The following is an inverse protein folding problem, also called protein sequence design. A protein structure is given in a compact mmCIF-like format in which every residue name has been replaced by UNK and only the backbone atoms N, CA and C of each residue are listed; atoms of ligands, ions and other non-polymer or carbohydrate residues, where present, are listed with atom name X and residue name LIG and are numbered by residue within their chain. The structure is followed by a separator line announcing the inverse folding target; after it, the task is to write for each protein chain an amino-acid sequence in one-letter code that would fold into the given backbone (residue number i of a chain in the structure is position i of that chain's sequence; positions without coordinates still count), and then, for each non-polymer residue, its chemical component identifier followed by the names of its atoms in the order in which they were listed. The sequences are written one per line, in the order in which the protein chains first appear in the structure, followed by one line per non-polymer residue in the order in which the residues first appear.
data_IF_026375137691
#
_entry.id   IF_026375137691
#
_cell.length_a   1.000
_cell.length_b   1.000
_cell.length_c   1.000
_cell.angle_alpha   90.00
_cell.angle_beta   90.00
_cell.angle_gamma   90.00
#
_symmetry.space_group_name_H-M   'P 1'
#
loop_
_entity.id
_entity.type
_entity.pdbx_description
1 polymer ?
#
# COMPACT_ATOMS: atom_id res chain seq x y z
N UNK A 1 42.24 -25.28 -70.45
CA UNK A 1 41.79 -24.10 -69.45
C UNK A 1 40.44 -24.37 -68.78
N UNK A 2 40.89 -24.47 -67.50
CA UNK A 2 40.08 -24.15 -66.06
C UNK A 2 39.59 -22.46 -65.47
N UNK A 3 38.28 -22.45 -65.91
CA UNK A 3 38.28 -21.10 -65.02
C UNK A 3 38.34 -21.27 -63.77
N UNK A 4 38.99 -20.05 -62.75
CA UNK A 4 38.59 -20.53 -61.42
C UNK A 4 38.01 -18.83 -60.85
N UNK A 5 36.84 -18.86 -60.64
CA UNK A 5 35.74 -18.42 -59.65
C UNK A 5 36.29 -18.07 -58.05
N UNK A 6 36.41 -16.71 -58.56
CA UNK A 6 36.67 -16.04 -56.96
C UNK A 6 35.55 -15.08 -56.53
N UNK A 7 34.40 -15.46 -55.86
CA UNK A 7 33.82 -14.66 -55.23
C UNK A 7 34.00 -13.66 -53.66
N UNK A 8 34.29 -12.42 -54.12
CA UNK A 8 34.11 -12.10 -52.86
C UNK A 8 32.99 -11.84 -51.68
N UNK A 9 33.39 -12.24 -50.79
CA UNK A 9 32.28 -12.21 -49.73
C UNK A 9 32.06 -10.68 -49.18
N UNK A 10 31.51 -9.74 -49.33
CA UNK A 10 31.26 -8.69 -48.98
C UNK A 10 30.27 -9.01 -47.02
N UNK A 11 31.03 -8.90 -46.40
CA UNK A 11 30.54 -8.33 -44.80
C UNK A 11 30.00 -6.88 -45.03
N UNK A 12 28.30 -7.11 -44.51
CA UNK A 12 27.56 -5.96 -44.40
C UNK A 12 27.62 -5.69 -43.18
N UNK A 13 28.20 -5.18 -42.30
CA UNK A 13 27.92 -5.00 -41.10
C UNK A 13 26.77 -3.40 -40.86
N UNK A 14 25.31 -4.32 -40.17
CA UNK A 14 24.69 -3.56 -40.49
C UNK A 14 25.02 -3.44 -38.95
N UNK A 15 25.27 -2.08 -38.59
CA UNK A 15 25.28 -1.07 -36.97
C UNK A 15 23.92 -1.17 -36.78
N UNK A 16 23.04 -1.72 -36.27
CA UNK A 16 22.06 -0.69 -35.71
C UNK A 16 22.34 0.14 -34.53
N UNK A 17 22.08 1.58 -35.02
CA UNK A 17 22.30 2.29 -33.94
C UNK A 17 20.77 2.06 -33.32
N UNK A 18 20.77 1.17 -32.24
CA UNK A 18 20.24 1.20 -31.26
C UNK A 18 19.72 2.69 -30.42
N UNK A 19 18.86 3.46 -30.83
CA UNK A 19 18.71 4.50 -30.66
C UNK A 19 18.43 4.47 -28.78
N UNK A 20 18.62 5.02 -27.96
CA UNK A 20 18.26 4.97 -26.31
C UNK A 20 16.78 5.30 -26.41
N UNK A 21 16.43 4.01 -26.07
CA UNK A 21 14.81 4.30 -26.04
C UNK A 21 14.87 5.03 -24.32
N UNK A 22 14.59 6.46 -24.83
CA UNK A 22 14.33 7.50 -23.65
C UNK A 22 13.14 7.07 -23.12
N UNK A 23 13.68 6.67 -22.23
CA UNK A 23 12.18 6.29 -21.03
C UNK A 23 11.67 7.91 -20.35
N UNK A 24 10.96 8.11 -21.28
CA UNK A 24 9.66 8.98 -20.63
C UNK A 24 9.64 8.91 -19.17
N UNK A 25 9.83 10.23 -18.78
CA UNK A 25 10.19 10.24 -17.38
C UNK A 25 8.40 9.74 -17.04
N UNK A 26 8.39 9.16 -15.53
CA UNK A 26 7.01 9.08 -15.21
C UNK A 26 6.06 10.55 -15.17
N UNK A 27 4.93 10.33 -15.35
CA UNK A 27 4.26 11.22 -15.03
C UNK A 27 3.07 10.97 -14.49
N UNK A 28 2.97 10.14 -13.89
CA UNK A 28 2.28 9.67 -12.70
C UNK A 28 2.85 9.01 -11.37
N UNK A 29 2.42 9.27 -10.26
CA UNK A 29 2.69 8.25 -9.05
C UNK A 29 1.45 8.13 -8.59
N UNK A 30 1.19 6.90 -8.05
CA UNK A 30 0.17 6.53 -7.39
C UNK A 30 0.60 5.25 -6.61
N UNK A 31 -1.03 5.39 -5.28
CA UNK A 31 -0.76 4.25 -4.16
C UNK A 31 -1.38 3.87 -4.07
N UNK A 32 -1.92 3.37 -3.79
CA UNK A 32 -3.20 1.61 -3.57
C UNK A 32 -2.97 1.11 -2.11
N UNK A 33 -3.97 1.36 -1.37
CA UNK A 33 -3.87 0.25 -0.14
C UNK A 33 -5.19 -0.49 -0.05
N UNK A 34 -5.44 -1.85 0.35
CA UNK A 34 -6.20 -2.75 0.35
C UNK A 34 -6.00 -3.74 1.65
N UNK A 35 -6.80 -3.82 2.27
CA UNK A 35 -6.51 -5.27 3.48
C UNK A 35 -7.41 -6.54 2.82
N UNK A 36 -6.23 -7.38 2.22
CA UNK A 36 -6.43 -8.56 1.74
C UNK A 36 -7.49 -10.04 2.87
N UNK A 37 -7.64 -9.10 3.71
CA UNK A 37 -8.48 -10.50 4.63
C UNK A 37 -7.85 -11.89 4.69
N UNK A 38 -6.81 -12.14 5.63
CA UNK A 38 -6.57 -13.27 5.44
C UNK A 38 -6.01 -13.60 4.51
N UNK A 39 -5.22 -13.05 3.70
CA UNK A 39 -4.47 -13.20 2.75
C UNK A 39 -2.70 -14.33 2.68
N UNK A 40 -3.29 -15.83 3.06
CA UNK A 40 -3.06 -16.83 3.46
C UNK A 40 -2.97 -17.59 2.61
N UNK A 41 -1.90 -18.44 2.28
CA UNK A 41 -1.82 -19.51 1.39
C UNK A 41 -1.70 -21.08 1.93
N UNK A 42 -2.64 -22.12 1.32
CA UNK A 42 -2.94 -23.10 1.53
C UNK A 42 -1.57 -24.15 2.70
N UNK A 43 -0.43 -23.46 3.12
CA UNK A 43 0.51 -24.58 3.99
C UNK A 43 0.28 -23.93 5.25
N UNK A 44 -0.32 -25.02 5.90
CA UNK A 44 -0.78 -24.80 7.53
C UNK A 44 0.17 -24.70 8.26
N UNK A 45 1.62 -25.52 8.06
CA UNK A 45 2.33 -26.15 8.69
C UNK A 45 3.19 -25.16 9.77
N UNK A 46 3.80 -24.11 8.83
CA UNK A 46 4.43 -22.69 9.41
C UNK A 46 3.34 -21.77 10.22
N UNK A 47 1.98 -21.93 10.38
CA UNK A 47 1.31 -21.13 11.18
C UNK A 47 1.38 -21.89 12.37
N UNK A 48 2.28 -21.17 13.83
CA UNK A 48 2.23 -21.04 14.93
C UNK A 48 0.31 -21.62 15.98
N UNK A 49 -0.29 -20.24 14.91
CA UNK A 49 -1.62 -20.26 15.74
C UNK A 49 -2.83 -21.35 15.35
N UNK A 50 -3.72 -21.43 16.09
CA UNK A 50 -4.77 -22.05 15.46
C UNK A 50 -5.99 -21.44 14.61
N UNK A 51 -5.85 -20.16 14.99
CA UNK A 51 -6.85 -19.14 14.21
C UNK A 51 -6.28 -19.00 12.52
N UNK A 52 -4.68 -18.98 12.76
CA UNK A 52 -3.69 -18.42 11.48
C UNK A 52 -4.04 -20.14 10.45
N UNK A 53 -4.19 -21.29 11.07
CA UNK A 53 -4.29 -22.57 10.57
C UNK A 53 -5.67 -22.65 9.74
N UNK A 54 -6.97 -21.72 10.88
CA UNK A 54 -8.10 -21.95 10.25
C UNK A 54 -8.58 -20.92 9.02
N UNK A 55 -7.88 -19.94 8.84
CA UNK A 55 -7.74 -19.08 8.22
C UNK A 55 -7.22 -18.86 6.94
N UNK A 56 -6.60 -19.81 6.67
CA UNK A 56 -5.66 -20.21 5.36
C UNK A 56 -6.36 -20.74 4.70
N UNK A 57 -6.01 -20.32 3.41
CA UNK A 57 -7.07 -21.50 2.09
C UNK A 57 -6.80 -22.33 1.90
N UNK A 58 -8.59 -23.29 1.89
CA UNK A 58 -8.21 -24.49 2.41
C UNK A 58 -8.01 -25.60 1.11
N UNK A 59 -7.36 -25.11 0.15
CA UNK A 59 -6.46 -25.98 -1.18
C UNK A 59 -5.82 -25.36 -1.81
N UNK A 60 -4.50 -25.52 -2.13
CA UNK A 60 -3.91 -25.09 -3.37
C UNK A 60 -3.78 -24.36 -4.45
N UNK A 61 -5.47 -25.28 -5.24
CA UNK A 61 -6.57 -24.39 -6.10
C UNK A 61 -7.13 -23.21 -5.95
N UNK A 62 -7.87 -22.96 -4.36
CA UNK A 62 -8.39 -21.65 -3.72
C UNK A 62 -6.95 -20.77 -3.54
N UNK A 63 -5.53 -20.93 -3.00
CA UNK A 63 -4.79 -20.48 -2.71
C UNK A 63 -4.44 -19.69 -4.26
N UNK A 64 -4.28 -20.66 -5.29
CA UNK A 64 -3.96 -19.60 -6.55
C UNK A 64 -5.10 -19.10 -7.17
N UNK A 65 -6.24 -19.07 -6.85
CA UNK A 65 -7.58 -18.50 -7.52
C UNK A 65 -7.64 -17.36 -6.66
N UNK A 66 -7.07 -16.88 -5.64
CA UNK A 66 -6.83 -15.27 -4.64
C UNK A 66 -5.86 -15.07 -4.96
N UNK A 67 -5.16 -15.35 -4.93
CA UNK A 67 -3.60 -14.74 -5.40
C UNK A 67 -3.57 -14.08 -6.74
N UNK A 68 -4.55 -15.00 -7.83
CA UNK A 68 -4.29 -14.63 -9.53
C UNK A 68 -5.09 -13.55 -9.53
N UNK A 69 -6.01 -13.45 -8.44
CA UNK A 69 -7.90 -12.31 -8.66
C UNK A 69 -6.86 -11.20 -8.46
N UNK A 70 -6.19 -11.42 -7.13
CA UNK A 70 -5.24 -10.01 -6.48
C UNK A 70 -4.11 -9.17 -7.07
N UNK A 71 -3.54 -10.51 -7.98
CA UNK A 71 -2.32 -10.00 -9.32
C UNK A 71 -3.11 -9.47 -10.81
N UNK A 72 -4.17 -10.14 -10.84
CA UNK A 72 -5.08 -9.30 -11.70
C UNK A 72 -5.52 -7.82 -10.96
N UNK A 73 -6.18 -7.81 -10.67
CA UNK A 73 -6.73 -6.02 -9.67
C UNK A 73 -5.50 -5.39 -9.68
N UNK A 74 -4.44 -5.97 -9.21
CA UNK A 74 -2.74 -4.44 -8.99
C UNK A 74 -2.45 -4.61 -10.56
N UNK A 75 -2.29 -5.44 -11.46
CA UNK A 75 -2.03 -5.26 -12.93
C UNK A 75 -3.15 -4.64 -13.44
N UNK A 76 -4.47 -4.66 -13.03
CA UNK A 76 -5.77 -3.99 -14.02
C UNK A 76 -5.70 -2.16 -14.09
N UNK A 77 -4.82 -1.72 -12.73
CA UNK A 77 -4.59 -0.09 -12.38
C UNK A 77 -3.13 0.43 -12.05
N UNK A 78 -2.01 -0.82 -11.85
CA UNK A 78 -1.24 -0.47 -12.12
C UNK A 78 0.35 0.75 -11.05
N UNK A 79 -0.67 0.49 -9.94
CA UNK A 79 0.06 1.60 -8.95
C UNK A 79 1.23 1.11 -8.74
N UNK A 80 1.74 2.45 -8.39
CA UNK A 80 2.90 2.65 -8.55
C UNK A 80 3.24 1.81 -6.97
N UNK A 81 2.63 2.15 -6.32
CA UNK A 81 2.98 1.50 -4.55
C UNK A 81 1.79 0.82 -4.70
N UNK A 82 1.89 -0.33 -3.74
CA UNK A 82 0.68 -1.43 -2.79
C UNK A 82 1.10 -1.50 -1.57
N UNK A 83 0.05 -1.01 -0.40
CA UNK A 83 0.45 -0.92 0.79
C UNK A 83 -0.74 -1.93 1.23
N UNK A 84 -0.46 -3.05 0.93
CA UNK A 84 -1.12 -4.30 1.59
C UNK A 84 -1.55 -4.93 3.45
N UNK A 85 -2.74 -5.22 3.59
CA UNK A 85 -2.80 -5.62 4.80
C UNK A 85 -3.21 -6.94 5.07
N UNK A 86 -3.08 -7.50 6.15
CA UNK A 86 -3.86 -9.27 6.35
C UNK A 86 -3.10 -9.87 5.99
N UNK A 87 -1.51 -10.03 5.85
CA UNK A 87 -0.64 -10.83 4.39
C UNK A 87 0.18 -11.45 5.86
N UNK A 88 -0.22 -12.73 5.26
CA UNK A 88 0.28 -14.15 6.14
C UNK A 88 2.07 -14.08 6.29
N UNK A 89 2.99 -13.58 5.01
CA UNK A 89 4.36 -13.57 4.90
C UNK A 89 4.93 -13.04 3.85
N UNK A 90 6.34 -13.38 4.33
CA UNK A 90 7.20 -12.98 2.74
C UNK A 90 6.77 -13.60 1.44
N UNK A 91 6.66 -14.83 2.16
CA UNK A 91 6.79 -15.94 0.87
C UNK A 91 5.29 -15.71 0.17
N UNK A 92 4.39 -15.59 0.76
CA UNK A 92 2.93 -15.48 -0.24
C UNK A 92 3.27 -14.23 -1.02
N UNK A 93 3.73 -13.31 -0.24
CA UNK A 93 3.85 -11.91 -1.39
C UNK A 93 4.90 -12.01 -2.49
N UNK A 94 5.63 -13.02 -2.47
CA UNK A 94 6.90 -13.56 -3.43
C UNK A 94 5.77 -14.17 -4.54
N UNK A 95 5.08 -15.26 -4.09
CA UNK A 95 4.13 -15.95 -5.33
C UNK A 95 2.97 -14.91 -5.68
N UNK A 96 3.01 -13.75 -4.89
CA UNK A 96 1.59 -12.53 -5.97
C UNK A 96 2.75 -11.59 -6.93
N UNK A 97 3.98 -11.91 -6.31
CA UNK A 97 4.55 -10.73 -7.26
C UNK A 97 5.25 -11.68 -8.68
N UNK A 98 5.14 -12.97 -8.48
CA UNK A 98 5.77 -14.07 -9.54
C UNK A 98 4.50 -13.99 -10.57
N UNK A 99 3.34 -14.08 -9.57
CA UNK A 99 2.02 -14.29 -10.55
C UNK A 99 1.77 -13.12 -11.42
N UNK A 100 1.79 -11.66 -10.88
CA UNK A 100 1.81 -10.29 -11.32
C UNK A 100 2.67 -10.13 -12.57
N UNK A 101 3.80 -11.10 -12.56
CA UNK A 101 4.94 -10.95 -13.44
C UNK A 101 4.53 -11.47 -14.77
N UNK A 102 4.58 -13.17 -14.21
CA UNK A 102 4.28 -14.34 -15.07
C UNK A 102 3.03 -13.64 -16.19
N UNK A 103 2.22 -13.60 -15.34
CA UNK A 103 0.42 -13.40 -15.88
C UNK A 103 0.33 -11.69 -16.95
N UNK A 104 1.09 -11.05 -16.24
CA UNK A 104 0.35 -9.49 -16.32
C UNK A 104 1.98 -8.74 -17.21
N UNK A 105 2.76 -9.27 -17.09
CA UNK A 105 4.33 -8.67 -17.07
C UNK A 105 5.07 -7.78 -16.37
N UNK A 106 4.13 -7.53 -15.24
CA UNK A 106 4.67 -6.29 -14.14
C UNK A 106 5.60 -6.38 -13.79
N UNK A 107 6.39 -5.58 -12.83
CA UNK A 107 7.35 -6.53 -12.06
C UNK A 107 7.22 -5.33 -10.45
N UNK A 108 6.99 -5.72 -9.81
CA UNK A 108 7.02 -5.31 -8.05
C UNK A 108 8.42 -5.71 -7.64
N UNK A 109 8.79 -5.32 -6.61
CA UNK A 109 9.91 -5.36 -5.63
C UNK A 109 8.45 -5.91 -4.19
N UNK A 110 8.58 -6.73 -3.28
CA UNK A 110 8.17 -6.66 -2.17
C UNK A 110 8.87 -6.58 -1.23
N UNK A 111 8.32 -5.81 -0.11
CA UNK A 111 9.04 -5.95 0.94
C UNK A 111 7.81 -5.86 1.74
N UNK A 112 8.10 -6.84 3.10
CA UNK A 112 7.03 -7.34 4.59
C UNK A 112 8.87 -6.90 5.46
N UNK A 113 8.09 -7.15 6.76
CA UNK A 113 8.77 -7.12 7.89
C UNK A 113 8.04 -7.52 8.72
N UNK A 114 8.10 -8.68 9.16
CA UNK A 114 7.58 -9.48 10.14
C UNK A 114 7.14 -9.24 11.73
N UNK A 115 5.82 -9.27 11.88
CA UNK A 115 5.23 -8.49 13.19
C UNK A 115 5.25 -9.25 13.87
N UNK A 116 5.17 -8.59 15.68
CA UNK A 116 4.64 -9.44 16.94
C UNK A 116 3.44 -9.89 17.20
N UNK A 117 2.51 -10.41 16.26
CA UNK A 117 1.19 -10.76 16.45
C UNK A 117 0.99 -12.09 15.97
N UNK A 118 1.39 -12.91 16.97
CA UNK A 118 1.69 -14.18 16.91
C UNK A 118 -0.01 -15.18 17.03
N UNK A 119 -1.01 -14.11 17.38
CA UNK A 119 -2.09 -14.84 17.44
C UNK A 119 -2.97 -14.52 16.00
N UNK A 120 -2.93 -13.44 15.48
CA UNK A 120 -3.20 -13.97 14.37
C UNK A 120 -2.63 -13.93 13.05
N UNK A 121 -1.77 -13.92 13.28
CA UNK A 121 0.05 -13.75 12.24
C UNK A 121 -0.64 -12.84 10.92
N UNK A 122 -1.29 -11.83 11.11
CA UNK A 122 -1.03 -11.14 10.00
C UNK A 122 -0.19 -10.15 10.13
N UNK A 123 0.23 -10.07 9.16
CA UNK A 123 1.32 -8.68 8.55
C UNK A 123 0.94 -7.73 8.11
N UNK A 124 1.79 -7.12 7.21
CA UNK A 124 1.22 -5.64 6.51
C UNK A 124 2.39 -5.89 5.23
N UNK A 125 2.21 -5.51 4.01
CA UNK A 125 3.82 -5.39 2.97
C UNK A 125 3.45 -4.68 2.24
N UNK A 126 4.55 -4.12 1.24
CA UNK A 126 4.63 -2.68 0.52
C UNK A 126 5.42 -3.31 -0.57
N UNK A 127 4.60 -3.64 -2.14
CA UNK A 127 5.18 -3.86 -2.69
C UNK A 127 5.45 -2.07 -3.85
N UNK A 128 6.35 -2.38 -4.46
CA UNK A 128 6.83 -0.93 -5.14
C UNK A 128 7.63 -1.51 -6.96
N UNK A 129 7.24 -0.80 -8.01
CA UNK A 129 7.32 -1.03 -8.95
C UNK A 129 8.94 -0.80 -8.85
N UNK A 130 9.89 -1.56 -9.67
CA UNK A 130 11.10 -1.85 -9.64
C UNK A 130 11.71 -0.68 -10.41
N UNK A 131 10.76 0.36 -11.10
CA UNK A 131 11.32 1.72 -11.74
C UNK A 131 11.30 2.72 -10.54
N UNK A 132 10.49 2.36 -8.48
CA UNK A 132 10.60 3.36 -7.76
C UNK A 132 11.28 3.05 -6.57
N UNK A 133 12.58 4.16 -6.79
CA UNK A 133 13.53 3.66 -5.82
C UNK A 133 13.09 3.81 -4.14
N UNK A 134 12.82 2.45 -3.64
CA UNK A 134 12.59 2.44 -2.28
C UNK A 134 13.70 2.31 -1.09
N UNK A 135 14.32 3.17 -0.75
CA UNK A 135 15.67 3.85 -0.21
C UNK A 135 15.99 3.13 0.89
N UNK A 136 15.23 2.35 1.96
CA UNK A 136 14.87 1.91 3.30
C UNK A 136 13.36 1.88 3.49
N UNK A 137 13.30 0.85 4.48
CA UNK A 137 11.99 -0.50 5.48
C UNK A 137 12.48 -0.21 6.88
N UNK A 138 11.70 -0.01 7.48
CA UNK A 138 11.62 -0.20 9.72
C UNK A 138 10.58 -0.42 9.60
N UNK A 139 10.95 -0.48 10.93
CA UNK A 139 9.26 -1.39 11.91
C UNK A 139 9.67 -0.20 13.23
N UNK A 140 8.97 0.54 13.89
CA UNK A 140 8.82 0.47 15.50
C UNK A 140 8.49 -0.44 16.35
N UNK A 141 9.30 0.11 17.54
CA UNK A 141 9.33 -1.07 18.58
C UNK A 141 8.98 -0.21 19.71
N UNK A 142 7.97 -0.69 20.84
CA UNK A 142 7.21 0.12 21.63
C UNK A 142 8.16 -0.21 22.92
N UNK A 143 8.89 0.82 23.79
CA UNK A 143 9.82 0.27 24.39
C UNK A 143 8.86 0.42 26.08
N UNK A 144 9.63 0.02 27.05
CA UNK A 144 9.00 0.22 28.35
C UNK A 144 8.86 1.63 28.59
N UNK A 145 9.70 2.43 28.36
CA UNK A 145 9.56 3.81 29.23
C UNK A 145 8.40 4.72 27.86
N UNK A 146 8.28 4.00 26.37
CA UNK A 146 6.81 4.21 26.17
C UNK A 146 5.74 4.14 26.63
N UNK A 147 5.68 2.72 26.43
CA UNK A 147 4.18 2.26 27.48
C UNK A 147 4.19 3.01 28.56
N UNK A 148 5.19 3.41 29.50
CA UNK A 148 4.65 4.03 31.00
C UNK A 148 4.31 5.91 30.52
N UNK A 149 4.20 6.12 29.64
CA UNK A 149 4.46 7.60 28.64
C UNK A 149 2.36 6.83 28.21
N UNK A 150 1.77 5.92 28.25
CA UNK A 150 0.48 6.14 27.15
C UNK A 150 0.31 5.47 25.63
N UNK A 151 1.98 5.87 25.07
CA UNK A 151 2.09 4.79 24.05
C UNK A 151 1.41 3.15 23.96
N UNK A 152 1.16 2.38 22.52
CA UNK A 152 0.91 1.39 22.38
C UNK A 152 1.51 0.51 21.49
N UNK A 153 1.64 -0.64 21.50
CA UNK A 153 2.38 -1.33 20.64
C UNK A 153 1.73 -1.27 19.19
N UNK A 154 1.77 -1.29 18.00
CA UNK A 154 1.10 -1.62 16.34
C UNK A 154 2.22 -2.49 16.32
N UNK A 155 1.31 -3.64 16.07
CA UNK A 155 2.31 -4.84 16.05
C UNK A 155 2.14 -4.94 14.27
N UNK A 156 1.25 -4.42 13.39
CA UNK A 156 0.92 -4.31 11.81
C UNK A 156 1.12 -3.06 11.27
N UNK A 157 2.76 -3.07 10.94
CA UNK A 157 3.32 -1.44 10.36
C UNK A 157 4.28 -1.93 9.68
N UNK A 158 4.28 -0.93 8.57
CA UNK A 158 5.78 -1.16 8.06
C UNK A 158 6.14 1.10 7.40
N UNK A 159 7.97 0.81 7.76
CA UNK A 159 7.89 2.53 6.78
C UNK A 159 8.49 1.87 5.43
N UNK A 160 8.29 2.73 5.01
CA UNK A 160 9.18 3.08 3.97
C UNK A 160 9.26 4.39 3.28
N UNK A 161 10.90 4.70 3.14
CA UNK A 161 11.33 6.03 2.33
C UNK A 161 11.65 5.86 1.30
N UNK A 162 10.67 6.47 0.36
CA UNK A 162 10.62 6.29 -1.24
C UNK A 162 11.25 7.74 -1.64
N UNK A 163 11.84 7.32 -3.18
CA UNK A 163 11.93 8.21 -3.99
C UNK A 163 11.19 8.21 -5.09
N UNK A 164 10.65 9.66 -5.61
CA UNK A 164 10.15 9.97 -6.56
C UNK A 164 10.82 10.81 -7.60
N UNK A 165 10.60 10.54 -8.45
CA UNK A 165 11.57 11.33 -10.07
C UNK A 165 10.40 12.28 -10.12
N UNK A 166 10.67 13.83 -10.43
CA UNK A 166 10.16 14.77 -10.60
C UNK A 166 10.74 15.39 -11.30
N UNK A 167 10.66 15.46 -12.84
CA UNK A 167 11.22 16.33 -13.49
C UNK A 167 13.34 16.86 -13.28
N UNK A 168 13.63 15.18 -13.33
CA UNK A 168 15.12 15.25 -13.35
C UNK A 168 15.26 15.87 -12.03
N UNK A 169 14.68 16.05 -10.76
CA UNK A 169 14.84 15.94 -9.27
C UNK A 169 13.94 14.45 -8.69
N UNK A 170 14.74 14.51 -7.71
CA UNK A 170 14.15 13.22 -6.45
C UNK A 170 13.23 13.57 -5.62
N UNK A 171 11.71 13.70 -5.23
CA UNK A 171 11.38 14.03 -3.81
C UNK A 171 11.10 12.58 -2.83
N UNK A 172 11.18 13.04 -2.09
CA UNK A 172 11.42 11.94 -0.68
C UNK A 172 9.93 11.78 0.00
N UNK A 173 9.50 10.34 -0.27
CA UNK A 173 8.04 10.07 0.08
C UNK A 173 8.69 9.32 1.92
N UNK A 174 7.73 9.75 3.18
CA UNK A 174 8.10 8.51 4.08
C UNK A 174 6.41 8.08 3.81
N UNK A 175 6.32 7.03 3.52
CA UNK A 175 5.24 6.04 4.15
C UNK A 175 5.01 5.33 5.00
N UNK A 176 4.20 5.06 5.73
CA UNK A 176 3.00 4.17 6.93
C UNK A 176 2.35 3.39 6.39
N UNK A 177 2.63 2.25 6.24
CA UNK A 177 1.64 0.98 5.78
C UNK A 177 1.49 0.56 7.27
N UNK A 178 0.00 0.67 7.76
CA UNK A 178 -0.61 0.01 8.93
C UNK A 178 -1.60 -1.14 8.90
N UNK A 179 -1.57 -1.64 10.31
CA UNK A 179 -3.09 -2.29 10.46
C UNK A 179 -3.36 -1.97 11.91
N UNK A 180 -4.06 -1.25 12.25
CA UNK A 180 -4.60 -0.95 13.74
C UNK A 180 -5.73 -2.05 14.08
N UNK A 181 -5.58 -2.00 16.02
CA UNK A 181 -6.63 -2.70 16.09
C UNK A 181 -8.13 -2.26 15.84
N UNK A 182 -8.65 -3.68 15.54
CA UNK A 182 -9.66 -3.90 15.03
C UNK A 182 -11.03 -3.60 16.01
N UNK A 183 -12.31 -3.85 15.92
CA UNK A 183 -13.19 -3.81 16.61
C UNK A 183 -13.65 -2.32 17.34
N UNK A 184 -14.70 -1.85 17.14
CA UNK A 184 -15.76 -0.29 17.83
C UNK A 184 -14.81 0.10 19.33
N UNK A 185 -14.85 -1.03 19.88
CA UNK A 185 -14.82 -0.47 21.54
C UNK A 185 -12.96 -0.59 21.82
N UNK A 186 -12.50 -0.92 20.80
CA UNK A 186 -10.89 -0.48 21.03
C UNK A 186 -10.38 0.83 20.63
N UNK A 187 -11.46 1.83 19.89
CA UNK A 187 -11.12 3.37 19.80
C UNK A 187 -9.73 3.94 20.83
N UNK A 188 -10.11 3.19 22.09
CA UNK A 188 -8.92 4.12 22.81
C UNK A 188 -7.18 4.02 22.74
N UNK A 189 -7.53 2.37 22.29
CA UNK A 189 -6.29 1.45 22.02
C UNK A 189 -5.34 2.13 20.83
N UNK A 190 -6.18 2.19 19.81
CA UNK A 190 -6.17 2.65 18.18
C UNK A 190 -5.79 4.19 18.98
N UNK A 191 -6.78 5.08 19.22
CA UNK A 191 -5.79 6.32 19.92
C UNK A 191 -4.35 6.52 20.20
N UNK A 192 -3.91 5.36 21.04
CA UNK A 192 -2.48 5.22 21.79
C UNK A 192 -2.14 4.78 20.75
N UNK A 193 -2.26 3.45 19.64
CA UNK A 193 -1.52 3.44 19.02
C UNK A 193 -1.43 4.49 17.41
N UNK A 194 -2.19 5.04 17.56
CA UNK A 194 -1.81 6.70 16.26
C UNK A 194 -0.66 7.32 16.91
N UNK A 195 -0.85 7.91 18.09
CA UNK A 195 0.10 8.47 19.28
C UNK A 195 1.52 8.37 18.81
N UNK A 196 1.57 6.38 18.90
CA UNK A 196 2.75 5.44 18.60
C UNK A 196 3.49 5.89 17.18
N UNK A 197 2.33 5.91 16.34
CA UNK A 197 2.89 6.01 14.95
C UNK A 197 3.31 7.61 14.50
N UNK A 198 2.45 8.15 15.28
CA UNK A 198 2.86 9.98 14.84
C UNK A 198 3.90 10.11 15.59
N UNK A 199 4.86 9.54 16.38
CA UNK A 199 5.95 9.99 17.47
C UNK A 199 7.09 9.19 16.15
N UNK A 200 6.81 7.71 15.90
CA UNK A 200 7.63 7.50 14.79
C UNK A 200 8.15 8.06 13.54
N UNK A 201 6.53 8.11 13.00
CA UNK A 201 6.24 9.02 11.83
C UNK A 201 7.72 10.22 11.72
N UNK A 202 7.27 11.45 13.07
CA UNK A 202 8.13 12.26 13.25
C UNK A 202 9.55 12.39 13.20
N UNK A 203 10.05 11.30 13.87
CA UNK A 203 11.31 10.76 13.97
C UNK A 203 12.01 10.38 12.60
N UNK A 204 11.45 9.94 12.15
CA UNK A 204 12.00 9.39 10.96
C UNK A 204 11.73 10.42 9.57
N UNK A 205 10.69 11.37 9.80
CA UNK A 205 10.59 12.59 8.87
C UNK A 205 12.15 13.03 9.10
N UNK A 206 11.94 13.40 10.41
CA UNK A 206 13.09 14.54 11.03
C UNK A 206 14.62 13.97 10.62
N UNK A 207 14.61 12.68 10.44
CA UNK A 207 16.22 12.10 10.37
C UNK A 207 16.42 11.91 8.51
N UNK A 208 15.18 11.61 8.16
CA UNK A 208 15.20 11.50 6.30
C UNK A 208 15.59 13.74 6.09
N UNK A 209 15.15 14.51 6.73
CA UNK A 209 15.29 16.45 6.60
C UNK A 209 17.22 16.30 6.81
N UNK A 210 17.34 15.83 8.06
CA UNK A 210 19.06 15.99 8.41
C UNK A 210 20.12 15.48 7.97
N UNK A 211 19.29 14.19 6.92
CA UNK A 211 20.08 13.26 6.09
C UNK A 211 20.33 14.03 4.30
N UNK A 212 19.19 14.96 4.26
CA UNK A 212 19.28 15.59 2.52
C UNK A 212 20.58 15.92 2.15
N UNK A 213 21.28 16.47 1.07
CA UNK A 213 22.24 17.46 0.84
C UNK A 213 21.37 18.54 0.96
N UNK A 214 20.23 19.23 0.52
CA UNK A 214 19.30 20.24 0.06
C UNK A 214 18.35 20.26 1.25
N UNK A 215 18.54 20.89 2.24
CA UNK A 215 17.45 21.13 3.85
C UNK A 215 15.90 21.67 3.08
N UNK A 216 16.27 22.42 2.04
CA UNK A 216 15.05 23.21 1.37
C UNK A 216 13.97 22.19 0.38
N UNK A 217 14.52 20.64 0.02
CA UNK A 217 14.07 19.66 -0.48
C UNK A 217 12.57 19.03 0.53
N UNK A 218 11.31 19.16 -0.36
CA UNK A 218 10.73 18.35 0.36
C UNK A 218 10.36 17.09 0.57
N UNK A 219 10.16 16.86 2.19
CA UNK A 219 9.60 15.43 2.66
C UNK A 219 8.36 15.34 3.08
N UNK A 220 7.50 14.38 1.88
CA UNK A 220 6.35 14.00 1.71
C UNK A 220 6.03 13.20 3.11
N UNK A 221 4.76 12.84 3.61
CA UNK A 221 4.44 12.19 4.57
C UNK A 221 3.27 11.32 3.63
N UNK A 222 2.96 10.01 4.08
CA UNK A 222 1.75 9.60 3.68
C UNK A 222 1.57 7.97 4.26
N UNK A 223 0.51 8.60 5.25
CA UNK A 223 0.12 7.11 6.01
C UNK A 223 -1.12 6.40 5.66
N UNK A 224 -0.94 5.35 5.16
CA UNK A 224 -1.93 4.64 4.70
C UNK A 224 -2.37 3.07 5.30
N UNK A 225 -3.80 2.66 4.87
CA UNK A 225 -3.59 1.25 5.53
C UNK A 225 -5.00 0.86 5.61
N UNK A 226 -5.32 -0.05 6.89
CA UNK A 226 -6.11 -0.23 7.51
C UNK A 226 -6.22 0.50 9.03
N UNK A 227 -7.27 1.54 9.06
CA UNK A 227 -7.12 1.92 10.35
C UNK A 227 -8.26 1.48 11.64
N UNK A 228 -9.33 0.76 10.66
CA UNK A 228 -10.32 0.12 12.04
C UNK A 228 -10.61 1.21 12.61
N UNK A 229 -11.13 2.58 12.01
CA UNK A 229 -11.79 3.65 12.78
C UNK A 229 -13.15 3.79 12.49
N UNK A 230 -13.90 4.34 13.66
CA UNK A 230 -15.23 4.32 13.70
C UNK A 230 -15.53 6.10 12.61
N UNK A 231 -14.51 7.05 12.99
CA UNK A 231 -14.80 8.22 12.51
C UNK A 231 -14.93 7.98 10.56
N UNK A 232 -15.66 9.36 10.49
CA UNK A 232 -16.30 9.58 8.36
C UNK A 232 -15.42 10.40 8.01
N UNK A 233 -14.95 10.40 7.00
CA UNK A 233 -14.41 11.56 6.09
C UNK A 233 -15.31 12.92 6.26
N UNK A 234 -14.59 13.46 6.94
CA UNK A 234 -15.12 15.29 6.80
C UNK A 234 -15.70 14.82 8.66
N UNK A 235 -15.91 14.17 9.12
CA UNK A 235 -16.25 14.36 10.58
C UNK A 235 -15.35 13.70 11.24
N UNK A 236 -13.79 14.13 11.83
CA UNK A 236 -13.13 13.37 12.41
C UNK A 236 -12.82 14.36 13.71
N UNK A 237 -13.01 13.44 14.83
CA UNK A 237 -13.27 14.20 15.89
C UNK A 237 -11.13 14.52 16.09
N UNK A 238 -10.61 15.46 17.08
CA UNK A 238 -9.27 15.91 17.07
C UNK A 238 -8.86 14.74 18.02
N UNK A 239 -9.73 14.22 19.02
CA UNK A 239 -9.12 13.18 20.07
C UNK A 239 -9.22 11.62 19.64
N UNK A 240 -10.02 11.66 18.35
CA UNK A 240 -9.81 10.61 17.75
C UNK A 240 -8.89 9.55 17.60
N UNK A 241 -8.50 8.33 17.52
CA UNK A 241 -7.49 8.12 16.94
C UNK A 241 -7.06 8.23 15.21
N UNK A 242 -8.22 8.62 14.43
CA UNK A 242 -7.40 9.02 13.01
C UNK A 242 -7.61 10.67 13.10
N UNK A 243 -7.99 11.52 13.83
CA UNK A 243 -7.61 12.72 14.68
C UNK A 243 -6.27 13.04 15.23
N UNK A 244 -6.03 12.39 15.98
CA UNK A 244 -4.54 12.17 16.95
C UNK A 244 -3.18 11.49 15.27
N UNK A 245 -3.59 10.79 14.81
CA UNK A 245 -2.80 10.65 13.47
C UNK A 245 -2.83 11.40 12.38
N UNK A 246 -3.71 12.47 12.44
CA UNK A 246 -3.49 13.64 11.30
C UNK A 246 -3.05 14.73 12.07
N UNK A 247 -2.42 14.64 13.49
CA UNK A 247 -2.25 15.96 14.17
C UNK A 247 -2.94 16.67 14.45
N UNK A 248 -4.28 16.66 14.54
CA UNK A 248 -5.35 17.35 14.62
C UNK A 248 -5.07 17.61 15.99
N UNK A 249 -4.83 18.91 16.19
CA UNK A 249 -5.04 19.82 17.76
C UNK A 249 -3.70 20.10 18.07
N UNK A 250 -2.51 19.86 17.43
CA UNK A 250 -1.25 20.53 17.84
C UNK A 250 -1.36 22.34 17.56
N UNK A 251 -0.52 22.50 17.95
CA UNK A 251 -0.14 23.62 18.15
C UNK A 251 -0.31 24.81 16.48
N UNK A 252 0.56 24.18 15.74
CA UNK A 252 0.76 24.34 14.06
C UNK A 252 -0.43 23.48 13.08
N UNK A 253 -1.13 23.76 12.75
CA UNK A 253 -2.45 22.64 11.89
C UNK A 253 -1.49 22.88 10.28
N UNK A 254 -0.70 23.67 9.97
CA UNK A 254 0.00 23.56 8.72
C UNK A 254 1.07 22.11 8.85
N UNK A 255 1.04 21.51 9.96
CA UNK A 255 1.42 20.07 9.77
C UNK A 255 0.38 19.14 9.85
N UNK A 256 -0.75 19.21 10.12
CA UNK A 256 -2.12 18.57 9.86
C UNK A 256 -1.68 17.67 8.52
N UNK A 257 -2.03 16.41 8.14
CA UNK A 257 -2.30 15.63 7.25
C UNK A 257 -3.27 15.90 7.04
N UNK A 258 -4.06 15.40 5.51
CA UNK A 258 -4.98 15.36 4.96
C UNK A 258 -5.68 14.33 4.56
N UNK A 259 -7.11 13.96 5.06
CA UNK A 259 -7.22 12.80 4.47
C UNK A 259 -8.14 12.63 3.14
N UNK A 260 -7.65 12.30 2.44
CA UNK A 260 -8.01 11.96 0.62
C UNK A 260 -8.77 11.54 0.73
N UNK A 261 -10.13 10.54 1.55
CA UNK A 261 -11.51 10.47 1.14
C UNK A 261 -12.16 11.54 1.45
N UNK A 262 -11.96 12.66 1.85
CA UNK A 262 -12.62 13.87 1.81
C UNK A 262 -12.78 14.26 0.24
N UNK A 263 -12.08 14.20 -0.50
CA UNK A 263 -11.76 13.98 -2.16
C UNK A 263 -13.00 13.24 -3.03
N UNK A 264 -13.45 12.18 -2.26
CA UNK A 264 -14.32 10.75 -2.71
C UNK A 264 -15.73 11.20 -2.55
N UNK A 265 -16.14 11.28 -3.61
CA UNK A 265 -18.03 11.74 -3.26
C UNK A 265 -18.81 10.70 -2.21
N UNK A 266 -19.14 11.10 -1.25
CA UNK A 266 -20.00 10.98 -0.22
C UNK A 266 -20.13 9.21 -0.30
N UNK A 267 -21.05 8.93 -1.16
CA UNK A 267 -21.99 7.97 -1.68
C UNK A 267 -20.97 6.89 -2.47
N UNK A 268 -19.45 7.03 -2.52
CA UNK A 268 -18.62 5.82 -3.09
C UNK A 268 -17.38 6.30 -1.98
N UNK A 269 -17.31 6.58 -0.66
CA UNK A 269 -16.38 6.14 0.35
C UNK A 269 -16.25 4.93 0.92
N UNK A 270 -17.33 3.70 0.91
CA UNK A 270 -17.49 2.66 1.43
C UNK A 270 -16.16 1.71 1.09
N UNK A 271 -15.29 1.55 1.90
CA UNK A 271 -14.46 0.78 2.05
C UNK A 271 -14.21 -0.94 2.72
N UNK A 272 -15.53 -1.32 3.37
CA UNK A 272 -15.64 -2.42 4.28
C UNK A 272 -17.27 -2.82 3.51
N UNK A 273 -17.07 -4.22 3.84
CA UNK A 273 -18.43 -4.80 3.96
C UNK A 273 -19.38 -4.40 4.59
N UNK A 274 -19.37 -4.14 5.27
CA UNK A 274 -20.18 -3.14 6.82
C UNK A 274 -21.03 -2.26 5.97
N UNK A 275 -21.94 -1.88 6.17
CA UNK A 275 -22.39 -0.08 5.43
C UNK A 275 -22.07 0.93 5.87
N UNK A 276 -21.50 1.92 5.01
CA UNK A 276 -20.89 2.95 5.73
C UNK A 276 -19.64 3.14 6.44
N UNK A 277 -19.04 1.74 6.48
CA UNK A 277 -17.85 1.80 7.07
C UNK A 277 -16.23 2.16 6.33
N UNK A 278 -15.41 2.93 6.57
CA UNK A 278 -14.68 3.15 5.52
C UNK A 278 -13.21 3.83 6.26
N UNK A 279 -12.64 2.27 6.78
CA UNK A 279 -11.79 1.77 7.22
C UNK A 279 -10.59 1.99 7.02
N UNK A 280 -10.49 1.34 5.43
CA UNK A 280 -9.39 1.92 5.01
C UNK A 280 -8.63 3.43 4.20
N UNK A 281 -7.70 3.53 4.52
CA UNK A 281 -7.57 5.39 4.43
C UNK A 281 -5.88 5.79 3.99
N UNK A 282 -6.43 6.83 3.24
CA UNK A 282 -4.59 7.69 2.35
C UNK A 282 -4.95 9.12 2.96
N UNK A 283 -3.79 9.11 4.13
CA UNK A 283 -3.46 10.81 4.56
C UNK A 283 -2.14 11.20 4.34
N UNK A 284 -1.62 12.22 3.64
CA UNK A 284 -0.98 12.99 3.19
C UNK A 284 -0.39 14.24 3.69
N UNK A 285 0.67 14.48 3.28
CA UNK A 285 1.34 16.10 3.93
C UNK A 285 0.46 16.85 2.89
N UNK A 286 0.18 18.24 3.60
CA UNK A 286 -0.91 18.93 2.61
C UNK A 286 -0.45 19.47 1.11
N UNK A 287 1.35 19.45 1.08
CA UNK A 287 1.28 19.65 -0.31
C UNK A 287 1.44 18.95 -1.43
N UNK A 288 0.89 17.81 -1.34
CA UNK A 288 0.68 16.69 -1.65
C UNK A 288 -1.11 16.76 -2.21
N UNK A 289 -1.73 17.61 -1.61
CA UNK A 289 -2.85 17.44 -1.60
C UNK A 289 -3.41 18.87 -2.14
N UNK A 290 -2.63 19.70 -2.36
CA UNK A 290 -3.32 20.77 -2.33
C UNK A 290 -1.80 21.56 -3.80
N UNK A 291 -2.45 21.56 -5.05
CA UNK A 291 -1.88 22.01 -5.89
C UNK A 291 -1.76 23.49 -5.43
N UNK A 292 -0.41 23.63 -5.79
CA UNK A 292 0.87 24.93 -5.83
C UNK A 292 0.95 25.53 -7.59
N UNK A 293 -0.05 26.32 -7.96
CA UNK A 293 -0.14 26.59 -9.72
C UNK A 293 1.69 26.97 -9.75
N UNK A 294 2.25 26.22 -10.55
CA UNK A 294 3.71 26.55 -11.31
C UNK A 294 4.85 26.17 -10.66
N UNK A 295 4.76 25.51 -9.54
CA UNK A 295 5.43 24.63 -9.13
C UNK A 295 5.53 23.32 -9.56
N UNK A 296 6.95 22.71 -9.74
CA UNK A 296 7.26 21.28 -10.17
C UNK A 296 7.39 20.56 -8.67
N UNK A 297 5.78 19.54 -8.64
CA UNK A 297 5.62 18.90 -7.55
C UNK A 297 5.26 17.80 -7.89
N UNK A 298 4.42 16.63 -7.04
CA UNK A 298 3.65 16.12 -6.57
C UNK A 298 2.38 16.17 -6.18
N UNK A 299 1.44 16.42 -6.81
CA UNK A 299 0.12 16.78 -6.47
C UNK A 299 -0.82 16.10 -6.87
N UNK A 300 -2.37 15.93 -5.86
CA UNK A 300 -3.69 14.57 -6.00
C UNK A 300 -3.68 15.32 -7.19
N UNK A 301 -4.08 14.66 -8.05
CA UNK A 301 -5.57 14.21 -8.99
C UNK A 301 -6.51 14.06 -8.93
N UNK A 302 -6.53 12.72 -8.41
CA UNK A 302 -7.75 11.74 -8.16
C UNK A 302 -7.26 10.93 -6.83
N UNK A 303 -8.42 10.39 -6.09
CA UNK A 303 -8.44 9.34 -5.13
C UNK A 303 -10.00 8.60 -5.47
N UNK A 304 -10.03 7.10 -5.52
CA UNK A 304 -11.28 6.51 -5.45
C UNK A 304 -11.36 5.34 -4.88
N UNK A 305 -12.25 4.94 -4.43
CA UNK A 305 -12.86 3.28 -3.67
C UNK A 305 -12.81 2.68 -5.35
N UNK A 306 -11.99 1.33 -5.19
CA UNK A 306 -12.27 0.49 -6.33
C UNK A 306 -12.78 -0.33 -5.95
N UNK A 307 -14.24 -0.42 -5.83
CA UNK A 307 -14.78 -1.57 -5.42
C UNK A 307 -15.03 -3.28 -6.93
N UNK A 308 -14.91 -2.22 -8.28
CA UNK A 308 -14.37 -2.62 -9.59
C UNK A 308 -13.55 -3.71 -9.36
N UNK A 309 -12.44 -3.60 -8.35
CA UNK A 309 -11.13 -4.88 -8.27
C UNK A 309 -11.67 -5.58 -7.31
N UNK A 310 -12.55 -5.36 -6.33
CA UNK A 310 -12.69 -6.62 -5.23
C UNK A 310 -13.51 -7.60 -5.76
N UNK A 311 -15.08 -7.39 -6.18
CA UNK A 311 -16.25 -8.06 -6.61
C UNK A 311 -15.78 -9.19 -7.90
N UNK A 312 -16.27 -10.37 -7.80
CA UNK A 312 -16.67 -11.25 -8.53
C UNK A 312 -17.87 -11.19 -9.28
N UNK A 313 -19.18 -10.96 -8.74
CA UNK A 313 -20.27 -10.96 -9.29
C UNK A 313 -20.92 -9.56 -8.58
N UNK A 314 -21.85 -9.81 -8.02
CA UNK A 314 -22.48 -8.77 -6.73
C UNK A 314 -21.62 -9.09 -5.36
N UNK A 315 -21.54 -7.94 -4.67
CA UNK A 315 -21.02 -7.85 -3.47
C UNK A 315 -21.64 -9.32 -2.46
N UNK A 316 -20.83 -9.64 -1.79
CA UNK A 316 -21.31 -10.87 -0.77
C UNK A 316 -21.76 -10.66 -0.11
N UNK A 317 -22.84 -11.16 0.63
CA UNK A 317 -23.56 -10.90 2.27
C UNK A 317 -22.19 -11.37 2.49
N UNK A 318 -22.74 -10.52 4.05
CA UNK A 318 -22.11 -10.76 5.82
C UNK A 318 -21.68 -12.19 5.90
N UNK A 319 -23.25 -12.65 5.78
CA UNK A 319 -22.86 -14.23 6.05
C UNK A 319 -22.65 -15.29 4.98
N UNK A 320 -22.91 -15.10 4.05
CA UNK A 320 -22.19 -15.55 2.81
C UNK A 320 -20.43 -15.59 2.93
N UNK A 321 -20.12 -14.21 3.19
CA UNK A 321 -18.88 -13.46 3.33
C UNK A 321 -18.08 -14.00 4.54
N UNK A 322 -18.52 -14.47 5.54
CA UNK A 322 -17.77 -14.69 6.88
C UNK A 322 -18.06 -16.20 6.98
N UNK A 323 -19.00 -16.78 6.89
CA UNK A 323 -19.30 -18.09 7.35
C UNK A 323 -19.55 -18.85 6.03
N UNK A 324 -19.59 -19.01 4.84
CA UNK A 324 -19.26 -19.39 3.59
C UNK A 324 -18.49 -19.26 2.10
N UNK A 325 -17.57 -18.12 2.73
CA UNK A 325 -17.12 -17.65 2.35
C UNK A 325 -16.27 -18.48 0.98
N UNK A 326 -15.69 -20.01 0.97
CA UNK A 326 -15.03 -20.52 0.35
C UNK A 326 -16.34 -21.86 -0.66
N UNK A 327 -17.51 -21.73 -0.08
CA UNK A 327 -18.59 -22.30 -1.05
C UNK A 327 -18.81 -21.23 -2.07
N UNK A 328 -18.59 -19.98 -1.64
CA UNK A 328 -19.41 -18.84 -2.86
C UNK A 328 -18.33 -19.58 -4.65
N UNK A 329 -19.17 -19.85 -5.52
CA UNK A 329 -18.88 -19.91 -6.62
C UNK A 329 -16.95 -18.97 -6.84
N UNK A 330 -16.32 -19.17 -8.13
CA UNK A 330 -14.63 -18.41 -7.97
C UNK A 330 -15.13 -17.63 -8.88
N UNK A 331 -15.88 -17.20 -9.55
CA UNK A 331 -16.23 -16.24 -10.45
C UNK A 331 -17.24 -15.15 -9.67
N UNK A 332 -17.89 -15.43 -8.87
CA UNK A 332 -19.02 -14.91 -7.96
C UNK A 332 -18.40 -14.33 -6.55
N UNK A 333 -17.40 -14.87 -6.07
CA UNK A 333 -16.39 -14.16 -4.87
C UNK A 333 -15.87 -13.35 -4.69
N UNK A 334 -16.43 -12.64 -3.47
CA UNK A 334 -15.03 -10.87 -3.30
C UNK A 334 -13.85 -11.89 -3.09
N UNK A 335 -12.74 -10.82 -3.43
CA UNK A 335 -11.60 -11.19 -3.12
C UNK A 335 -11.48 -10.72 -1.40
N UNK A 336 -12.30 -10.16 -0.98
CA UNK A 336 -11.81 -9.22 0.29
C UNK A 336 -13.21 -8.90 0.71
N UNK A 337 -13.36 -8.53 2.62
CA UNK A 337 -14.46 -7.88 2.71
C UNK A 337 -13.91 -5.93 2.89
N UNK A 338 -12.77 -5.72 1.94
CA UNK A 338 -12.17 -4.49 1.99
C UNK A 338 -12.40 -4.30 0.30
N UNK A 339 -12.54 -2.49 -0.15
CA UNK A 339 -12.24 -2.48 -1.15
C UNK A 339 -10.93 -1.66 -1.29
N UNK A 340 -10.19 -1.63 -2.53
CA UNK A 340 -8.83 -1.33 -2.17
C UNK A 340 -9.18 0.48 -2.91
N UNK A 341 -8.49 1.59 -1.77
CA UNK A 341 -8.61 3.26 -2.40
C UNK A 341 -7.33 3.24 -2.75
N UNK A 342 -7.57 3.67 -4.19
CA UNK A 342 -6.26 3.80 -5.14
C UNK A 342 -5.80 5.79 -5.33
N UNK A 343 -4.87 6.21 -4.42
CA UNK A 343 -4.69 7.67 -4.98
C UNK A 343 -3.89 8.00 -6.19
N UNK A 344 -4.20 8.99 -7.50
CA UNK A 344 -3.25 9.08 -8.24
C UNK A 344 -2.34 10.63 -8.11
N UNK A 345 -1.64 10.80 -7.92
CA UNK A 345 -0.39 12.14 -8.15
C UNK A 345 0.25 12.51 -9.16
N UNK A 346 -0.23 13.36 -9.76
CA UNK A 346 0.17 13.86 -10.97
C UNK A 346 1.86 14.81 -10.77
N UNK A 347 2.83 14.49 -11.50
CA UNK A 347 4.00 14.77 -11.84
C UNK A 347 3.67 15.89 -12.67
N UNK A 348 3.92 17.31 -11.70
CA UNK A 348 3.86 18.68 -12.38
C UNK A 348 5.01 19.08 -12.76
#
# INVERSE_FOLDING_TARGET
MRLIFLCPLAVLCLAVIASPANSAEPTEFSVMTWNLEWFFDNQTADNPSELGREKSAPSREQWDWRRDRVAAAIAKVQPTIVALQEVESQNVMYFLTRAIDRNHNRKYDDYVIKGDDFYTEQDVALLATKTTGVRSISRGVVTPSMKSRGYASVSKHLFAVVEVPVHGKIELLVIANCHLRAMAEKGELRARQARTLSLWLERLVTGVKASQEDPDQPVHVLVTGDFNTEELAGQIAADSDLGILMSRGTDDPSDDLIDLHDHIPSGKRTTHLLPGRQFDRILVSRDLAIDNPGAVDLSLRDVTVRNDLNFGGDQDTQEEHWDNYWNIPDDQRDISDHNPVLARFQIQ
#
